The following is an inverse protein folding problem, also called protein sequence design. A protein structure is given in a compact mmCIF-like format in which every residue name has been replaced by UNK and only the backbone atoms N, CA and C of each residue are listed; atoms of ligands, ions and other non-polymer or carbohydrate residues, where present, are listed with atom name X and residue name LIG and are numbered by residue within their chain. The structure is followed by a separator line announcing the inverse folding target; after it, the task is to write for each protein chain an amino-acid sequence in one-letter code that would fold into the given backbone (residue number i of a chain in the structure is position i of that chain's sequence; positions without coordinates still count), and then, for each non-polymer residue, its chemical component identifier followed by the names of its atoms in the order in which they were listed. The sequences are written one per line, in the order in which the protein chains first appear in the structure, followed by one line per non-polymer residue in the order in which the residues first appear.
data_IF_558022657707
#
_entry.id   IF_558022657707
#
_cell.length_a   1.000
_cell.length_b   1.000
_cell.length_c   1.000
_cell.angle_alpha   90.00
_cell.angle_beta   90.00
_cell.angle_gamma   90.00
#
_symmetry.space_group_name_H-M   'P 1'
#
loop_
_entity.id
_entity.type
_entity.pdbx_description
1 polymer ?
#
# COMPACT_ATOMS: atom_id res chain seq x y z
N UNK A 1 3.36 2.50 1.52
CA UNK A 1 2.09 2.93 1.96
C UNK A 1 2.42 3.29 3.63
N UNK A 2 2.52 4.35 4.30
CA UNK A 2 2.84 4.11 5.51
C UNK A 2 1.39 3.52 6.43
N UNK A 3 1.66 2.73 7.31
CA UNK A 3 0.67 1.55 8.18
C UNK A 3 -0.49 3.17 8.98
N UNK A 4 0.52 4.33 9.55
CA UNK A 4 -0.56 5.45 10.54
C UNK A 4 -1.19 6.30 9.37
N UNK A 5 -1.57 5.92 8.25
CA UNK A 5 -2.39 7.05 7.65
C UNK A 5 -3.42 5.79 6.45
N UNK A 6 -4.39 5.67 8.16
CA UNK A 6 -5.46 4.71 7.58
C UNK A 6 -6.43 4.86 6.63
N UNK A 7 -6.73 6.28 6.29
CA UNK A 7 -7.77 7.29 5.12
C UNK A 7 -7.03 6.54 4.14
N UNK A 8 -5.32 6.49 3.60
CA UNK A 8 -4.88 6.20 2.37
C UNK A 8 -5.01 4.83 2.17
N UNK A 9 -4.86 3.34 3.46
CA UNK A 9 -5.21 2.50 2.93
C UNK A 9 -6.60 2.11 2.92
N UNK A 10 -8.06 2.49 3.62
CA UNK A 10 -9.20 2.32 3.19
C UNK A 10 -9.00 2.91 1.72
N UNK A 11 -8.81 3.67 0.63
CA UNK A 11 -8.52 4.06 -0.13
C UNK A 11 -7.95 3.40 -1.40
N UNK A 12 -6.61 3.12 -1.06
CA UNK A 12 -6.16 1.97 -1.64
C UNK A 12 -7.04 0.36 -1.76
N UNK A 13 -7.65 0.04 -0.54
CA UNK A 13 -8.18 -1.26 -0.76
C UNK A 13 -9.70 -0.86 -1.43
N UNK A 14 -10.03 0.45 -1.56
CA UNK A 14 -11.64 0.53 -2.24
C UNK A 14 -11.40 0.51 -3.93
N UNK A 15 -9.76 1.21 -4.04
CA UNK A 15 -9.38 0.73 -5.83
C UNK A 15 -9.06 -0.81 -5.80
N UNK A 16 -8.74 -1.22 -5.02
CA UNK A 16 -8.69 -2.83 -5.08
C UNK A 16 -7.32 -3.15 -5.26
N UNK A 17 -6.44 -2.62 -4.11
CA UNK A 17 -5.04 -2.34 -4.19
C UNK A 17 -5.47 -3.79 -2.85
N UNK A 18 -4.21 -4.28 -2.46
CA UNK A 18 -3.87 -5.49 -1.54
C UNK A 18 -2.30 -5.33 -0.90
N UNK A 19 -2.52 -5.76 0.07
CA UNK A 19 -1.23 -5.49 0.95
C UNK A 19 -0.57 -7.04 -0.05
N UNK A 20 0.95 -6.68 -0.62
CA UNK A 20 1.37 -7.79 -0.38
C UNK A 20 2.92 -7.95 0.16
N UNK A 21 3.31 -6.96 0.82
CA UNK A 21 4.08 -7.41 1.92
C UNK A 21 4.12 -5.87 2.62
N UNK A 22 5.99 -5.99 3.61
CA UNK A 22 5.89 -5.00 4.36
C UNK A 22 7.66 -4.67 4.55
N UNK A 23 7.95 -3.99 4.22
CA UNK A 23 8.97 -3.03 4.18
C UNK A 23 9.90 -2.35 6.10
N UNK A 24 10.61 -3.31 6.72
CA UNK A 24 10.28 -2.55 7.91
C UNK A 24 11.26 -1.27 7.53
N UNK A 25 11.24 -0.23 8.88
CA UNK A 25 11.94 0.78 9.04
C UNK A 25 11.70 0.90 7.94
N UNK A 26 10.85 1.81 6.85
CA UNK A 26 10.83 2.13 6.11
C UNK A 26 11.22 3.50 5.70
N UNK A 27 10.24 4.19 6.30
CA UNK A 27 10.05 5.57 6.83
C UNK A 27 10.36 6.66 7.76
N UNK A 28 11.34 7.42 7.83
CA UNK A 28 11.38 8.63 9.27
C UNK A 28 9.84 8.77 10.03
N UNK A 29 10.18 8.90 11.44
CA UNK A 29 8.95 8.91 11.73
C UNK A 29 9.19 9.81 13.22
N UNK A 30 8.34 10.61 13.89
CA UNK A 30 9.09 11.84 14.78
C UNK A 30 10.06 10.74 16.39
N UNK A 31 9.53 9.26 16.25
CA UNK A 31 10.11 8.32 17.06
C UNK A 31 11.15 7.42 16.54
N UNK A 32 11.29 7.41 15.41
CA UNK A 32 12.54 6.68 14.52
C UNK A 32 12.11 6.49 13.03
N UNK A 33 11.73 5.03 13.08
CA UNK A 33 10.94 4.82 11.84
C UNK A 33 10.37 3.66 11.72
N UNK A 34 9.10 4.02 11.09
CA UNK A 34 8.09 3.11 10.38
C UNK A 34 8.51 2.27 9.02
N UNK A 35 7.42 1.12 9.16
CA UNK A 35 7.22 0.33 8.31
C UNK A 35 6.88 1.14 6.76
N UNK A 36 7.19 0.32 6.29
CA UNK A 36 5.99 0.60 4.66
C UNK A 36 5.36 -0.85 4.45
N UNK A 37 3.81 -0.43 4.24
CA UNK A 37 2.92 -1.59 3.12
C UNK A 37 3.28 -1.27 1.96
N UNK A 38 3.66 -2.23 1.32
CA UNK A 38 4.01 -2.40 0.11
C UNK A 38 2.33 -3.07 -0.36
N UNK A 39 1.44 -2.19 -1.22
CA UNK A 39 0.14 -2.56 -1.93
C UNK A 39 0.06 -2.82 -3.48
N UNK A 40 -0.01 -3.32 -4.25
CA UNK A 40 -0.47 -3.98 -5.34
C UNK A 40 -2.10 -4.29 -5.94
N UNK A 41 -2.33 -3.61 -7.39
CA UNK A 41 -2.97 -4.23 -8.00
C UNK A 41 -2.90 -5.08 -9.06
N UNK A 42 -3.62 -5.65 -9.68
CA UNK A 42 -3.42 -6.83 -11.10
C UNK A 42 -3.85 -5.65 -11.80
N UNK A 43 -3.42 -5.94 -13.19
CA UNK A 43 -3.81 -4.94 -14.23
C UNK A 43 -4.03 -6.05 -15.04
N UNK A 44 -5.23 -5.88 -15.83
CA UNK A 44 -5.72 -6.94 -16.49
C UNK A 44 -6.55 -6.16 -17.88
N UNK A 45 -5.42 -6.25 -18.99
CA UNK A 45 -6.05 -5.97 -20.01
C UNK A 45 -6.89 -6.79 -20.79
N UNK A 46 -8.25 -6.88 -20.25
CA UNK A 46 -9.20 -7.70 -21.33
C UNK A 46 -8.88 -6.70 -22.96
N UNK A 47 -8.36 -7.55 -23.83
CA UNK A 47 -7.80 -6.71 -24.86
C UNK A 47 -8.90 -7.75 -25.83
N UNK A 48 -9.85 -6.44 -26.42
CA UNK A 48 -11.03 -6.54 -27.58
C UNK A 48 -10.74 -7.73 -28.37
N UNK A 49 -11.97 -8.82 -27.86
CA UNK A 49 -12.73 -9.66 -28.78
C UNK A 49 -12.97 -8.92 -30.11
#
# INVERSE_FOLDING_TARGET
MRPSNPSAIALYHSEGFNEIGRRPRYYPSNTGREDALVMAIELSFEGFS
#
